data_IF_123460755973
#
_entry.id   IF_123460755973
#
_cell.length_a   1.000
_cell.length_b   1.000
_cell.length_c   1.000
_cell.angle_alpha   90.00
_cell.angle_beta   90.00
_cell.angle_gamma   90.00
#
_symmetry.space_group_name_H-M   'P 1'
#
loop_
_entity.id
_entity.type
_entity.pdbx_description
1 polymer ?
#
# COMPACT_ATOMS: atom_id res chain seq x y z
N UNK A 1 6.19 -20.48 -8.72
CA UNK A 1 6.17 -19.23 -8.43
C UNK A 1 7.15 -19.00 -7.24
N UNK A 2 7.89 -18.44 -7.11
CA UNK A 2 9.25 -17.50 -5.77
C UNK A 2 8.24 -16.68 -5.51
N UNK A 3 8.43 -16.88 -4.52
CA UNK A 3 7.81 -15.92 -2.90
C UNK A 3 9.23 -15.04 -2.15
N UNK A 4 8.47 -13.64 -2.14
CA UNK A 4 9.61 -13.18 -1.53
C UNK A 4 9.06 -12.45 0.13
N UNK A 5 9.00 -11.93 1.03
CA UNK A 5 8.17 -11.69 2.50
C UNK A 5 9.30 -10.10 2.03
N UNK A 6 7.80 -9.58 2.03
CA UNK A 6 8.51 -7.71 2.77
C UNK A 6 9.07 -7.82 3.28
N UNK A 7 10.32 -6.69 3.61
CA UNK A 7 11.06 -6.76 4.43
C UNK A 7 10.57 -5.96 5.57
N UNK A 8 9.07 -4.98 5.21
CA UNK A 8 9.13 -4.00 6.23
C UNK A 8 7.64 -4.35 6.40
N UNK A 9 6.36 -5.54 6.80
CA UNK A 9 5.04 -5.71 6.79
C UNK A 9 5.28 -7.38 7.23
N UNK A 10 6.48 -8.08 6.76
CA UNK A 10 6.51 -9.22 6.93
C UNK A 10 5.69 -10.35 5.82
N UNK A 11 4.60 -9.56 4.79
CA UNK A 11 4.04 -10.32 3.97
C UNK A 11 4.64 -10.92 2.84
N UNK A 12 4.37 -12.24 3.12
CA UNK A 12 4.63 -12.82 1.68
C UNK A 12 3.61 -12.34 0.26
N UNK A 13 4.63 -11.94 -0.63
CA UNK A 13 4.52 -11.50 -1.64
C UNK A 13 5.10 -12.09 -2.76
N UNK A 14 4.75 -12.43 -4.22
CA UNK A 14 5.23 -12.73 -5.59
C UNK A 14 6.66 -12.16 -5.37
N UNK A 15 8.08 -12.78 -6.23
CA UNK A 15 9.47 -12.62 -6.00
C UNK A 15 9.31 -11.11 -7.38
N UNK A 16 8.53 -11.18 -8.20
CA UNK A 16 8.77 -10.77 -9.59
C UNK A 16 7.77 -9.21 -9.32
N UNK A 17 6.73 -9.37 -8.28
CA UNK A 17 6.24 -7.80 -7.89
C UNK A 17 7.41 -7.05 -7.41
N UNK A 18 7.53 -5.90 -7.89
CA UNK A 18 8.35 -5.03 -7.74
C UNK A 18 8.15 -4.04 -6.33
N UNK A 19 6.81 -4.27 -5.53
CA UNK A 19 7.08 -3.59 -4.53
C UNK A 19 6.14 -4.25 -3.81
N UNK A 20 5.75 -4.60 -2.33
CA UNK A 20 5.21 -5.35 -1.73
C UNK A 20 3.36 -4.47 -2.02
N UNK A 21 2.38 -5.36 -2.23
CA UNK A 21 1.45 -4.36 -2.56
C UNK A 21 0.95 -3.84 -1.10
N UNK A 22 1.23 -4.17 0.35
CA UNK A 22 0.79 -4.24 1.42
C UNK A 22 1.60 -2.55 1.59
N UNK A 23 2.36 -2.37 1.10
CA UNK A 23 3.34 -1.24 1.41
C UNK A 23 3.84 -0.42 0.85
N UNK A 24 3.58 -0.43 -0.37
CA UNK A 24 3.98 0.28 -2.03
C UNK A 24 2.54 1.16 -2.33
N UNK A 25 1.24 0.63 -1.37
CA UNK A 25 0.21 0.54 -2.63
C UNK A 25 -0.19 2.41 -1.09
N UNK A 26 -0.94 3.41 -1.86
CA UNK A 26 -1.30 4.15 -0.98
C UNK A 26 -3.23 4.00 -0.72
N UNK A 27 -3.54 4.28 0.67
CA UNK A 27 -5.12 4.10 1.21
C UNK A 27 -5.66 5.26 1.67
N UNK A 28 -6.84 4.95 0.94
CA UNK A 28 -8.23 6.18 0.98
C UNK A 28 -8.87 5.27 2.14
N UNK A 29 -8.81 5.25 3.46
CA UNK A 29 -10.07 4.22 4.62
C UNK A 29 -9.21 3.11 4.39
N UNK A 30 -10.54 2.22 3.88
CA UNK A 30 -9.54 0.46 3.16
C UNK A 30 -9.75 0.62 2.00
N UNK A 31 -9.60 1.23 1.06
CA UNK A 31 -9.47 1.44 0.04
C UNK A 31 -8.03 1.85 -0.46
N UNK A 32 -7.46 0.53 -1.17
CA UNK A 32 -6.67 0.78 -1.71
C UNK A 32 -6.85 1.69 -2.87
N UNK A 33 -5.66 2.91 -3.43
CA UNK A 33 -5.97 4.07 -4.43
C UNK A 33 -3.87 3.81 -5.43
N UNK A 34 -4.22 3.64 -6.37
CA UNK A 34 -3.34 3.93 -7.09
C UNK A 34 -2.67 5.08 -6.99
N UNK A 35 -0.92 5.29 -7.25
CA UNK A 35 -0.70 6.96 -7.58
C UNK A 35 -1.37 7.77 -8.26
N UNK A 36 -1.42 7.25 -9.67
CA UNK A 36 -2.39 8.00 -10.58
C UNK A 36 -4.11 8.45 -10.00
N UNK A 37 -4.43 7.32 -10.07
CA UNK A 37 -5.46 8.04 -8.95
C UNK A 37 -5.33 9.11 -8.21
N UNK A 38 -4.65 8.87 -7.12
CA UNK A 38 -4.29 9.42 -6.16
C UNK A 38 -4.04 10.81 -6.42
N UNK A 39 -3.44 11.40 -7.26
CA UNK A 39 -2.92 12.60 -8.07
C UNK A 39 -4.10 13.07 -8.83
N UNK A 40 -4.59 12.46 -9.65
CA UNK A 40 -5.99 13.06 -10.16
C UNK A 40 -7.12 13.48 -9.42
N UNK A 41 -7.13 12.54 -7.89
CA UNK A 41 -8.13 13.01 -7.14
C UNK A 41 -7.82 14.28 -6.26
N UNK A 42 -6.48 14.21 -5.81
CA UNK A 42 -5.60 15.47 -5.51
C UNK A 42 -6.14 16.41 -6.27
N UNK A 43 -6.00 16.59 -7.46
CA UNK A 43 -5.66 17.69 -8.71
C UNK A 43 -7.30 18.07 -8.70
N UNK A 44 -8.53 16.86 -8.32
CA UNK A 44 -9.30 17.63 -8.49
C UNK A 44 -10.47 17.84 -7.27
N UNK A 45 -9.19 18.21 -6.32
CA UNK A 45 -10.02 18.53 -4.65
C UNK A 45 -10.79 17.63 -4.11
N UNK A 46 -10.95 16.34 -4.43
CA UNK A 46 -11.65 15.20 -3.83
C UNK A 46 -11.42 14.37 -2.81
N UNK A 47 -9.93 14.75 -3.02
CA UNK A 47 -9.12 14.22 -2.02
C UNK A 47 -8.16 14.77 -1.44
N UNK A 48 -8.09 15.55 0.26
CA UNK A 48 -7.25 15.75 0.90
C UNK A 48 -6.07 15.21 1.08
N UNK A 49 -5.01 15.44 0.95
CA UNK A 49 -3.22 14.30 1.10
C UNK A 49 -3.82 14.11 3.17
N UNK A 50 -4.13 14.74 4.16
CA UNK A 50 -3.98 14.17 5.01
C UNK A 50 -5.39 13.14 5.41
N UNK A 51 -5.99 12.61 4.62
CA UNK A 51 -6.69 11.60 4.31
C UNK A 51 -6.21 10.09 3.71
N UNK A 52 -4.85 10.05 3.31
CA UNK A 52 -3.90 9.31 2.82
C UNK A 52 -3.03 8.61 3.49
N UNK A 53 -3.06 7.33 3.96
CA UNK A 53 -1.94 7.11 4.48
C UNK A 53 -1.81 5.68 3.96
N UNK A 54 -0.07 5.36 3.99
CA UNK A 54 0.25 4.10 3.66
C UNK A 54 0.20 3.16 4.44
N UNK A 55 -0.98 2.33 4.09
CA UNK A 55 -1.31 1.30 5.68
C UNK A 55 -0.16 0.10 5.29
N UNK A 56 1.16 -0.19 6.16
CA UNK A 56 1.92 -1.02 6.03
C UNK A 56 1.48 -1.37 7.07
N UNK A 57 0.75 -2.42 7.21
CA UNK A 57 -0.02 -3.17 8.50
C UNK A 57 1.29 -3.63 9.43
N UNK A 58 1.22 -2.85 10.73
CA UNK A 58 2.26 -3.34 11.30
C UNK A 58 1.89 -4.10 12.57
N UNK A 59 2.89 -5.38 12.42
CA UNK A 59 2.90 -6.20 12.91
C UNK A 59 1.90 -7.55 11.81
N UNK A 60 2.50 -8.25 11.18
CA UNK A 60 2.19 -9.71 11.46
C UNK A 60 2.84 -10.30 12.53
N UNK A 61 1.31 -10.24 13.98
CA UNK A 61 1.61 -10.76 14.92
C UNK A 61 1.75 -11.94 15.18
N UNK A 62 3.37 -12.66 15.34
CA UNK A 62 3.92 -13.93 15.91
C UNK A 62 2.78 -14.03 16.60
N UNK A 63 1.80 -15.22 16.17
CA UNK A 63 1.73 -16.76 16.94
C UNK A 63 1.68 -17.55 16.50
#
# INVERSE_FOLDING_TARGET
MAYKQCSRCGIITDKNEPKCPSCGNNHLGDKIITITELISSIGKGEITLSKIWTKCPSKISKR
#
